data_IF_268310520079
#
_entry.id   IF_268310520079
#
_cell.length_a   1.000
_cell.length_b   1.000
_cell.length_c   1.000
_cell.angle_alpha   90.00
_cell.angle_beta   90.00
_cell.angle_gamma   90.00
#
_symmetry.space_group_name_H-M   'P 1'
#
loop_
_entity.id
_entity.type
_entity.pdbx_description
1 polymer ?
#
# COMPACT_ATOMS: atom_id res chain seq x y z
N UNK A 1 20.12 3.52 0.87
CA UNK A 1 21.60 3.85 0.56
C UNK A 1 21.88 3.93 -0.92
N UNK A 2 21.33 5.36 -1.47
CA UNK A 2 21.55 5.27 -3.28
C UNK A 2 22.88 5.64 -3.44
N UNK A 3 23.45 5.01 -4.18
CA UNK A 3 25.09 4.95 -4.57
C UNK A 3 24.75 5.50 -5.74
N UNK A 4 25.24 7.07 -6.06
CA UNK A 4 25.48 7.71 -7.21
C UNK A 4 26.63 7.91 -7.39
N UNK A 5 27.51 7.47 -8.34
CA UNK A 5 28.87 7.92 -8.35
C UNK A 5 28.79 9.18 -9.45
N UNK A 6 30.11 10.41 -8.44
CA UNK A 6 30.60 10.78 -8.66
C UNK A 6 31.63 11.18 -10.22
N UNK A 7 31.48 11.95 -11.41
CA UNK A 7 32.76 11.77 -12.24
C UNK A 7 34.04 11.50 -11.50
N UNK A 8 34.68 11.93 -10.91
CA UNK A 8 35.73 11.69 -10.03
C UNK A 8 35.96 10.23 -9.35
N UNK A 9 34.76 9.25 -9.26
CA UNK A 9 34.67 7.94 -8.67
C UNK A 9 35.04 7.72 -6.85
N UNK A 10 34.60 9.18 -6.61
CA UNK A 10 34.61 9.60 -5.02
C UNK A 10 32.96 8.90 -4.66
N UNK A 11 32.69 7.99 -3.84
CA UNK A 11 31.31 7.77 -3.09
C UNK A 11 31.40 8.44 -2.16
N UNK A 12 30.21 9.43 -1.89
CA UNK A 12 29.70 10.05 -1.27
C UNK A 12 27.96 9.96 -0.75
N UNK A 13 28.65 9.39 0.62
CA UNK A 13 27.72 8.89 1.85
C UNK A 13 26.87 10.22 2.25
N UNK A 14 24.90 10.37 1.77
CA UNK A 14 24.62 11.85 2.14
C UNK A 14 23.47 10.82 2.47
N UNK A 15 22.86 10.82 3.97
CA UNK A 15 21.85 10.38 4.59
C UNK A 15 22.49 10.20 6.33
N UNK A 16 23.27 10.75 6.98
CA UNK A 16 23.00 10.80 8.60
C UNK A 16 23.59 12.50 9.29
N UNK A 17 23.06 13.09 9.95
CA UNK A 17 22.75 13.85 10.17
C UNK A 17 24.29 13.56 11.55
N UNK A 18 25.27 12.83 11.63
CA UNK A 18 26.01 12.13 12.35
C UNK A 18 27.43 11.82 11.64
N UNK A 19 27.65 11.85 10.32
CA UNK A 19 29.40 11.93 9.26
C UNK A 19 30.23 10.75 10.02
N UNK A 20 29.47 9.61 9.86
CA UNK A 20 30.67 8.53 10.26
C UNK A 20 31.04 8.21 8.39
N UNK A 21 32.57 8.33 8.73
CA UNK A 21 33.22 8.35 7.62
C UNK A 21 33.70 6.62 6.95
N UNK A 22 32.85 5.96 6.35
CA UNK A 22 33.08 4.61 5.62
C UNK A 22 33.93 4.68 4.48
N UNK A 23 35.31 4.24 4.85
CA UNK A 23 36.50 4.18 3.90
C UNK A 23 36.57 3.06 3.39
N UNK A 24 36.23 2.90 1.68
CA UNK A 24 35.94 1.35 1.24
C UNK A 24 37.16 1.47 0.13
N UNK A 25 37.83 -0.01 0.30
CA UNK A 25 38.80 0.30 -0.32
C UNK A 25 38.36 -0.86 -2.16
N UNK A 26 39.02 -0.57 -2.68
CA UNK A 26 38.97 -0.88 -4.67
C UNK A 26 38.41 -2.11 -4.62
N UNK A 27 39.00 -3.25 -3.63
CA UNK A 27 38.35 -4.51 -3.67
C UNK A 27 37.13 -5.23 -3.13
N UNK A 28 36.23 -4.00 -2.18
CA UNK A 28 35.26 -4.49 -1.24
C UNK A 28 34.00 -4.06 -2.28
N UNK A 29 34.19 -3.06 -3.29
CA UNK A 29 32.91 -2.88 -4.33
C UNK A 29 32.74 -3.98 -5.04
N UNK A 30 33.57 -4.85 -5.69
CA UNK A 30 33.08 -6.24 -6.69
C UNK A 30 31.85 -7.06 -5.84
N UNK A 31 31.53 -7.29 -5.03
CA UNK A 31 30.86 -8.36 -4.25
C UNK A 31 29.44 -8.03 -3.83
N UNK A 32 29.00 -5.76 -3.96
CA UNK A 32 27.76 -5.67 -4.11
C UNK A 32 27.01 -5.63 -5.30
N UNK A 33 26.03 -6.45 -4.80
CA UNK A 33 24.74 -6.50 -5.73
C UNK A 33 24.31 -5.10 -5.98
N UNK A 34 23.79 -4.62 -7.17
CA UNK A 34 23.03 -3.59 -7.57
C UNK A 34 21.82 -3.69 -6.85
N UNK A 35 22.24 -2.74 -5.94
CA UNK A 35 20.68 -2.13 -5.11
C UNK A 35 21.01 -1.70 -3.93
N UNK A 36 19.66 -0.49 -3.61
CA UNK A 36 20.14 0.75 -2.64
C UNK A 36 19.04 0.20 -1.12
N UNK A 37 20.50 0.12 -0.47
CA UNK A 37 20.22 -0.66 0.50
C UNK A 37 20.35 0.33 1.95
N UNK A 38 18.89 0.95 2.96
CA UNK A 38 18.84 1.22 3.73
C UNK A 38 19.68 0.59 5.05
N UNK A 39 20.50 1.82 5.99
CA UNK A 39 20.91 1.61 6.89
C UNK A 39 19.40 1.37 8.43
N UNK A 40 19.59 0.76 10.06
CA UNK A 40 18.40 1.16 10.78
C UNK A 40 18.16 2.76 10.70
N UNK A 41 16.80 3.50 10.77
CA UNK A 41 16.83 4.86 10.82
C UNK A 41 16.20 4.99 9.92
N UNK A 42 15.27 6.05 9.97
CA UNK A 42 14.33 6.78 8.70
C UNK A 42 15.03 7.50 7.65
N UNK A 43 14.90 6.60 6.41
CA UNK A 43 15.82 6.97 5.42
C UNK A 43 14.86 7.64 4.00
N UNK A 44 15.58 8.00 3.06
CA UNK A 44 14.99 8.32 1.67
C UNK A 44 15.99 7.97 1.13
N UNK A 45 15.54 7.07 0.19
CA UNK A 45 15.85 6.01 -1.10
C UNK A 45 15.14 6.65 -2.45
N UNK A 46 16.03 6.66 -3.23
CA UNK A 46 16.10 7.37 -4.70
C UNK A 46 16.46 6.64 -5.65
N UNK A 47 15.81 5.43 -6.49
CA UNK A 47 16.28 4.56 -7.60
C UNK A 47 16.51 5.33 -8.52
N UNK A 48 16.40 4.87 -9.60
CA UNK A 48 16.51 5.10 -10.92
C UNK A 48 16.16 4.87 -12.17
N UNK A 49 16.56 4.63 -13.15
CA UNK A 49 15.87 4.09 -14.91
C UNK A 49 15.94 2.57 -14.68
N UNK A 50 16.63 1.92 -14.00
CA UNK A 50 16.94 0.44 -13.91
C UNK A 50 15.87 -0.19 -13.24
N UNK A 51 15.97 -1.28 -13.56
CA UNK A 51 15.13 -2.45 -12.42
C UNK A 51 16.15 -2.54 -11.51
N UNK A 52 15.60 -2.03 -9.88
CA UNK A 52 16.48 -2.09 -8.90
C UNK A 52 15.73 -2.91 -7.71
N UNK A 53 16.46 -3.56 -6.46
CA UNK A 53 16.01 -3.77 -5.38
C UNK A 53 15.95 -2.57 -4.11
N UNK A 54 15.34 -2.40 -3.91
CA UNK A 54 15.08 -1.22 -2.92
C UNK A 54 14.45 -1.81 -1.40
N UNK A 55 15.87 -1.39 -0.47
CA UNK A 55 15.50 -2.19 1.13
C UNK A 55 15.22 -0.81 1.98
N UNK A 56 14.37 -1.08 2.97
CA UNK A 56 13.73 0.37 4.01
C UNK A 56 14.88 -0.21 4.81
N UNK A 57 14.54 -1.48 5.52
CA UNK A 57 14.38 -2.55 6.72
C UNK A 57 14.00 -1.47 7.88
N UNK A 58 14.79 -0.85 8.94
CA UNK A 58 13.61 -0.55 10.48
C UNK A 58 13.58 0.94 10.11
N UNK A 59 12.41 1.65 10.36
CA UNK A 59 12.67 3.13 10.37
C UNK A 59 11.55 3.55 9.62
N UNK A 60 10.92 4.75 9.94
CA UNK A 60 9.75 5.76 8.97
C UNK A 60 10.55 6.01 7.56
N UNK A 61 10.46 4.82 6.36
CA UNK A 61 10.97 5.45 5.07
C UNK A 61 10.09 5.84 4.23
N UNK A 62 11.32 6.68 3.24
CA UNK A 62 10.79 7.09 1.86
C UNK A 62 11.66 6.46 0.84
N UNK A 63 10.94 5.21 0.28
CA UNK A 63 11.68 4.61 -0.82
C UNK A 63 10.61 4.84 -2.30
N UNK A 64 11.30 4.73 -3.34
CA UNK A 64 11.21 5.61 -5.11
C UNK A 64 11.86 4.96 -5.90
N UNK A 65 10.82 3.65 -6.61
CA UNK A 65 11.61 3.38 -8.00
C UNK A 65 12.23 3.91 -8.93
N UNK A 66 11.30 5.04 -9.02
CA UNK A 66 11.66 6.12 -10.47
C UNK A 66 11.16 5.04 -12.34
N UNK A 67 12.10 4.25 -12.48
CA UNK A 67 12.02 4.11 -13.93
C UNK A 67 12.24 2.40 -13.92
N UNK A 68 11.43 1.05 -14.32
CA UNK A 68 12.04 -0.01 -14.36
C UNK A 68 11.03 -0.94 -13.50
N UNK A 69 11.07 -2.18 -13.38
CA UNK A 69 10.81 -3.09 -12.65
C UNK A 69 11.20 -3.33 -11.62
N UNK A 70 10.58 -2.59 -10.25
CA UNK A 70 11.24 -2.38 -9.11
C UNK A 70 10.84 -3.72 -8.15
N UNK A 71 11.66 -3.94 -6.77
CA UNK A 71 11.26 -4.40 -5.75
C UNK A 71 11.49 -3.90 -4.87
N UNK A 72 10.67 -2.90 -4.04
CA UNK A 72 10.79 -2.01 -3.06
C UNK A 72 9.96 -2.71 -2.09
N UNK A 73 10.86 -2.08 -0.57
CA UNK A 73 10.77 -3.15 0.56
C UNK A 73 10.90 -2.29 1.74
N UNK A 74 9.43 -1.84 2.48
CA UNK A 74 9.79 -1.02 3.26
C UNK A 74 10.47 -1.65 4.79
N UNK A 75 9.86 -2.52 4.98
CA UNK A 75 10.39 -3.65 6.22
C UNK A 75 9.69 -3.24 7.65
N UNK A 76 10.36 -2.54 8.94
CA UNK A 76 9.56 -1.93 9.69
C UNK A 76 9.11 -1.10 9.68
N UNK A 77 8.53 -0.25 10.54
CA UNK A 77 8.35 1.62 10.53
C UNK A 77 6.91 1.87 10.16
N UNK A 78 6.97 3.41 9.80
CA UNK A 78 5.73 3.62 8.57
C UNK A 78 6.13 4.14 7.58
N UNK A 79 6.21 3.11 6.15
CA UNK A 79 7.19 3.46 5.19
C UNK A 79 5.96 4.07 4.22
N UNK A 80 6.28 4.87 3.24
CA UNK A 80 6.03 5.11 2.19
C UNK A 80 7.00 4.97 0.77
N UNK A 81 6.11 3.88 -0.06
CA UNK A 81 6.78 3.30 -1.13
C UNK A 81 6.37 3.82 -2.53
N UNK A 82 6.96 4.13 -3.22
CA UNK A 82 6.47 4.91 -5.02
C UNK A 82 7.13 3.72 -5.68
N UNK A 83 6.38 3.16 -6.99
CA UNK A 83 6.75 1.96 -7.35
C UNK A 83 7.36 2.98 -9.20
N UNK A 84 6.43 4.25 -9.25
CA UNK A 84 6.30 4.97 -10.25
C UNK A 84 5.81 4.28 -11.74
N UNK A 85 7.30 4.17 -12.68
CA UNK A 85 6.78 3.62 -13.70
C UNK A 85 7.48 2.58 -13.83
N UNK A 86 6.89 1.29 -14.55
CA UNK A 86 7.21 -0.13 -14.85
C UNK A 86 6.19 -0.94 -13.96
N UNK A 87 6.59 -2.40 -13.93
CA UNK A 87 6.24 -3.33 -13.44
C UNK A 87 6.52 -3.38 -12.00
N UNK A 88 6.40 -2.82 -11.26
CA UNK A 88 6.97 -3.18 -9.65
C UNK A 88 6.31 -4.29 -8.93
N UNK A 89 7.15 -4.38 -7.79
CA UNK A 89 6.92 -5.14 -6.72
C UNK A 89 6.96 -4.47 -5.06
N UNK A 90 5.86 -4.33 -4.28
CA UNK A 90 5.58 -3.05 -3.52
C UNK A 90 5.51 -3.78 -2.21
N UNK A 91 6.13 -3.73 -1.03
CA UNK A 91 5.97 -4.37 0.32
C UNK A 91 6.29 -3.63 1.54
N UNK A 92 5.20 -3.22 1.84
CA UNK A 92 5.29 -2.32 3.32
C UNK A 92 6.14 -3.12 4.56
N UNK A 93 5.04 -4.11 5.11
CA UNK A 93 6.17 -4.69 5.77
C UNK A 93 5.52 -5.04 7.17
N UNK A 94 6.15 -4.15 7.92
CA UNK A 94 5.39 -4.29 9.44
C UNK A 94 5.04 -2.81 9.89
N UNK A 95 4.14 -2.68 10.22
CA UNK A 95 3.19 -1.20 11.26
C UNK A 95 1.92 -0.22 9.73
N UNK A 96 2.43 0.22 9.38
CA UNK A 96 1.17 1.33 8.72
C UNK A 96 1.89 2.37 7.65
N UNK A 97 1.60 1.46 6.28
CA UNK A 97 2.46 1.63 5.07
C UNK A 97 1.49 2.63 4.27
N UNK A 98 2.24 3.27 3.25
CA UNK A 98 1.45 4.14 2.37
C UNK A 98 2.50 3.36 0.69
N UNK A 99 1.88 2.71 0.19
CA UNK A 99 2.35 2.04 -1.25
C UNK A 99 1.11 2.53 -2.27
N UNK A 100 2.42 3.29 -3.41
CA UNK A 100 2.27 3.29 -4.97
C UNK A 100 2.40 2.80 -6.05
N UNK A 101 1.70 2.25 -6.44
CA UNK A 101 2.34 1.50 -8.06
C UNK A 101 2.85 2.08 -9.02
N UNK A 102 1.69 3.19 -9.07
CA UNK A 102 1.74 4.63 -10.26
C UNK A 102 0.99 3.83 -11.80
N UNK A 103 2.25 3.56 -12.47
CA UNK A 103 2.26 3.34 -13.81
C UNK A 103 2.69 2.08 -13.86
N UNK A 104 1.92 0.62 -14.65
CA UNK A 104 2.56 -0.45 -14.90
C UNK A 104 1.57 -1.35 -14.35
N UNK A 105 1.68 -2.90 -14.46
CA UNK A 105 1.02 -4.21 -13.86
C UNK A 105 1.68 -4.14 -12.16
N UNK A 106 1.64 -3.69 -11.27
CA UNK A 106 2.16 -3.46 -10.30
C UNK A 106 1.73 -5.13 -8.91
N UNK A 107 2.20 -5.42 -8.24
CA UNK A 107 2.13 -5.95 -6.94
C UNK A 107 2.12 -5.05 -6.11
N UNK A 108 1.29 -5.03 -5.27
CA UNK A 108 1.32 -4.37 -3.88
C UNK A 108 0.96 -5.16 -2.45
N UNK A 109 1.72 -5.07 -1.35
CA UNK A 109 1.38 -6.08 -0.14
C UNK A 109 1.54 -5.33 0.81
N UNK A 110 0.51 -4.62 1.42
CA UNK A 110 0.66 -4.21 3.11
C UNK A 110 1.33 -4.49 4.03
N UNK A 111 0.80 -5.69 4.43
CA UNK A 111 1.34 -6.38 5.10
C UNK A 111 0.79 -6.73 6.71
N UNK A 112 1.37 -6.18 7.51
CA UNK A 112 1.05 -5.85 8.76
C UNK A 112 0.79 -4.43 9.24
N UNK A 113 -0.89 -4.04 9.29
CA UNK A 113 -0.67 -2.68 9.34
C UNK A 113 -2.26 -2.20 9.48
N UNK A 114 -2.38 -0.75 9.08
CA UNK A 114 -3.42 -0.18 8.66
C UNK A 114 -2.66 0.19 7.37
N UNK A 115 -2.69 -0.60 6.29
CA UNK A 115 -1.79 0.11 5.36
C UNK A 115 -2.85 0.39 3.58
N UNK A 116 -2.32 1.55 3.43
CA UNK A 116 -2.96 2.27 2.28
C UNK A 116 -2.52 1.91 0.93
N UNK A 117 -2.95 0.97 -0.01
CA UNK A 117 -2.32 0.93 -1.41
C UNK A 117 -3.23 1.87 -2.50
N UNK A 118 -2.36 2.03 -3.53
CA UNK A 118 -3.33 2.31 -4.48
C UNK A 118 -2.41 1.90 -5.83
N UNK A 119 -2.92 1.15 -6.47
CA UNK A 119 -2.37 0.42 -7.95
C UNK A 119 -2.43 1.58 -9.05
N UNK A 120 -3.14 2.32 -8.78
CA UNK A 120 -2.65 3.86 -10.14
C UNK A 120 -3.42 2.53 -11.35
N UNK A 121 -2.64 3.04 -12.62
CA UNK A 121 -2.94 2.79 -14.11
C UNK A 121 -2.13 1.53 -14.32
N UNK A 122 -3.20 0.02 -14.72
CA UNK A 122 -2.47 -1.24 -15.42
C UNK A 122 -3.09 -2.22 -14.54
N UNK A 123 -2.77 -3.50 -14.79
CA UNK A 123 -3.42 -4.69 -13.81
C UNK A 123 -2.85 -4.77 -12.62
N UNK A 124 -3.32 -4.71 -11.58
CA UNK A 124 -2.43 -4.54 -10.49
C UNK A 124 -3.23 -5.43 -9.59
N UNK A 125 -2.06 -5.85 -8.77
CA UNK A 125 -2.77 -6.79 -7.50
C UNK A 125 -2.52 -6.02 -5.98
N UNK A 126 -3.22 -5.58 -5.61
CA UNK A 126 -3.01 -5.40 -4.45
C UNK A 126 -3.24 -5.85 -2.75
N UNK A 127 -2.68 -6.44 -1.96
CA UNK A 127 -2.97 -7.46 -0.81
C UNK A 127 -3.12 -6.70 -0.13
N UNK A 128 -3.76 -6.16 0.46
CA UNK A 128 -3.54 -5.22 2.40
C UNK A 128 -3.57 -6.52 3.41
N UNK A 129 -3.78 -7.25 3.74
CA UNK A 129 -3.08 -7.98 4.66
C UNK A 129 -3.41 -8.23 5.80
N UNK A 130 -2.80 -8.27 6.92
CA UNK A 130 -3.35 -8.13 8.66
C UNK A 130 -3.64 -6.60 9.27
N UNK A 131 -4.83 -6.07 9.56
CA UNK A 131 -5.21 -5.13 9.76
C UNK A 131 -6.50 -4.52 9.16
N UNK A 132 -6.72 -3.21 9.11
CA UNK A 132 -7.61 -2.39 8.61
C UNK A 132 -6.82 -1.95 7.44
N UNK A 133 -6.98 -2.39 5.98
CA UNK A 133 -6.43 -1.95 4.95
C UNK A 133 -7.63 -0.98 4.04
N UNK A 134 -6.80 0.24 3.23
CA UNK A 134 -7.37 1.05 2.25
C UNK A 134 -6.95 0.37 0.54
N UNK A 135 -7.74 -0.21 -0.14
CA UNK A 135 -7.31 -0.47 -1.52
C UNK A 135 -7.97 0.56 -2.38
N UNK A 136 -6.99 1.40 -3.35
CA UNK A 136 -7.91 1.57 -3.96
C UNK A 136 -7.36 0.81 -5.61
N UNK A 137 -8.07 0.37 -6.03
CA UNK A 137 -7.78 -0.91 -7.37
C UNK A 137 -7.42 0.04 -8.58
N UNK A 138 -7.76 1.21 -8.81
CA UNK A 138 -6.84 2.16 -9.65
C UNK A 138 -7.79 1.56 -11.19
N UNK A 139 -6.73 2.06 -12.66
CA UNK A 139 -7.80 1.86 -13.93
C UNK A 139 -6.51 0.48 -14.11
N UNK A 140 -8.22 -0.14 -14.63
CA UNK A 140 -7.33 -1.57 -15.42
C UNK A 140 -8.02 -2.81 -15.00
N UNK A 141 -7.43 -4.23 -15.02
CA UNK A 141 -8.18 -5.48 -14.78
C UNK A 141 -7.66 -5.94 -13.38
N UNK A 142 -8.12 -5.54 -12.24
CA UNK A 142 -7.31 -5.21 -10.92
C UNK A 142 -7.61 -6.51 -9.93
N UNK A 143 -6.41 -6.79 -8.88
CA UNK A 143 -7.37 -8.11 -7.98
C UNK A 143 -7.15 -7.19 -7.06
N UNK A 144 -7.83 -7.11 -6.01
CA UNK A 144 -7.84 -6.42 -4.39
C UNK A 144 -7.99 -7.44 -3.61
N UNK A 145 -7.19 -8.07 -2.83
CA UNK A 145 -7.61 -9.04 -2.04
C UNK A 145 -7.66 -8.54 -0.38
N UNK A 146 -8.68 -9.65 0.11
CA UNK A 146 -9.21 -8.72 1.22
C UNK A 146 -8.30 -9.58 2.27
N UNK A 147 -7.79 -8.51 3.09
CA UNK A 147 -6.83 -10.13 4.58
C UNK A 147 -7.91 -10.66 5.49
N UNK A 148 -7.51 -11.61 6.48
CA UNK A 148 -8.48 -12.00 7.23
C UNK A 148 -7.94 -11.08 8.94
N UNK A 149 -8.71 -10.28 9.23
CA UNK A 149 -8.76 -9.67 10.54
C UNK A 149 -10.31 -10.46 11.63
N UNK A 150 -10.12 -11.49 12.17
CA UNK A 150 -11.01 -12.09 12.32
C UNK A 150 -11.77 -11.69 13.69
N UNK A 151 -11.04 -10.53 13.96
CA UNK A 151 -11.89 -9.67 15.30
C UNK A 151 -12.49 -8.58 14.79
N UNK A 152 -12.80 -7.86 13.47
CA UNK A 152 -13.58 -7.02 13.02
C UNK A 152 -15.11 -7.04 12.94
N UNK A 153 -15.81 -6.43 13.65
CA UNK A 153 -17.39 -6.49 13.67
C UNK A 153 -18.09 -4.89 13.06
N UNK A 154 -17.07 -4.49 13.18
CA UNK A 154 -17.20 -2.58 11.86
C UNK A 154 -16.74 -2.99 11.04
N UNK A 155 -17.48 -1.65 10.19
CA UNK A 155 -17.03 -1.07 9.16
C UNK A 155 -15.64 -0.89 9.40
N UNK A 156 -15.77 0.56 10.18
CA UNK A 156 -14.46 1.48 10.33
C UNK A 156 -13.57 0.79 10.92
N UNK A 157 -13.36 -0.46 11.04
CA UNK A 157 -12.53 -2.19 11.36
C UNK A 157 -11.70 -2.63 10.24
N UNK A 158 -12.57 -2.77 8.91
CA UNK A 158 -12.56 -3.80 8.45
C UNK A 158 -11.93 -3.30 6.90
N UNK A 159 -11.48 -3.77 5.92
CA UNK A 159 -10.61 -3.40 4.85
C UNK A 159 -11.76 -2.74 3.99
N UNK A 160 -11.44 -1.57 3.19
CA UNK A 160 -12.59 -0.87 2.40
C UNK A 160 -11.48 -0.84 0.96
N UNK A 161 -12.64 -0.72 -0.35
CA UNK A 161 -12.14 -0.88 -1.59
C UNK A 161 -12.50 0.11 -2.35
N UNK A 162 -12.08 0.97 -2.92
CA UNK A 162 -12.16 1.86 -3.93
C UNK A 162 -11.69 1.90 -4.83
N UNK A 163 -12.45 3.05 -5.77
CA UNK A 163 -12.18 2.79 -7.24
C UNK A 163 -12.38 1.41 -7.97
N UNK A 164 -13.06 0.52 -7.26
CA UNK A 164 -13.49 -0.87 -7.88
C UNK A 164 -14.62 -0.98 -8.83
N UNK A 165 -13.87 -1.14 -10.84
CA UNK A 165 -14.91 -1.17 -11.65
C UNK A 165 -15.23 -2.90 -11.52
N UNK A 166 -16.20 -2.87 -11.43
CA UNK A 166 -17.13 -4.34 -11.70
C UNK A 166 -17.16 -4.99 -12.90
N UNK A 167 -16.76 -4.05 -13.54
CA UNK A 167 -16.73 -5.04 -15.23
C UNK A 167 -15.29 -5.57 -15.67
N UNK A 168 -13.85 -4.89 -14.33
CA UNK A 168 -12.87 -5.52 -14.97
C UNK A 168 -12.18 -6.24 -13.91
N UNK A 169 -12.48 -5.49 -12.35
CA UNK A 169 -11.71 -6.21 -11.09
C UNK A 169 -12.24 -7.09 -10.60
N UNK A 170 -11.38 -7.38 -9.65
CA UNK A 170 -11.65 -8.57 -8.34
C UNK A 170 -11.28 -8.50 -7.38
N UNK A 171 -12.02 -9.14 -6.42
CA UNK A 171 -12.20 -9.27 -5.08
C UNK A 171 -11.28 -10.99 -5.08
N UNK A 172 -10.33 -10.87 -3.84
CA UNK A 172 -9.72 -12.23 -3.65
C UNK A 172 -9.78 -12.39 -2.07
N UNK A 173 -10.33 -13.33 -1.85
CA UNK A 173 -10.39 -13.75 -0.47
C UNK A 173 -9.23 -14.68 -0.21
N UNK A 174 -8.59 -14.33 1.25
CA UNK A 174 -7.29 -14.74 1.65
C UNK A 174 -7.34 -16.35 1.86
N UNK A 175 -6.57 -17.23 2.38
CA UNK A 175 -6.73 -18.29 2.70
C UNK A 175 -7.38 -19.10 3.37
N UNK A 176 -7.99 -20.05 2.99
CA UNK A 176 -9.14 -20.34 3.97
C UNK A 176 -10.76 -19.65 3.86
N UNK A 177 -10.96 -18.75 3.13
CA UNK A 177 -12.44 -18.54 2.38
C UNK A 177 -12.52 -18.90 1.11
N UNK A 178 -13.91 -19.39 1.04
CA UNK A 178 -14.68 -19.13 -0.15
C UNK A 178 -15.31 -18.19 -0.56
N UNK A 179 -15.90 -17.93 -2.04
CA UNK A 179 -16.91 -17.92 -2.07
C UNK A 179 -18.34 -17.94 -1.22
N UNK A 180 -18.77 -19.72 -1.36
CA UNK A 180 -19.77 -19.87 -0.09
C UNK A 180 -19.33 -19.80 1.65
N UNK A 181 -18.31 -18.82 1.94
CA UNK A 181 -18.27 -18.28 2.95
C UNK A 181 -18.81 -17.07 3.35
N UNK A 182 -18.71 -16.15 2.54
CA UNK A 182 -19.08 -14.58 2.24
C UNK A 182 -21.11 -14.84 2.09
N UNK A 183 -21.07 -13.42 2.70
CA UNK A 183 -22.58 -13.10 2.88
C UNK A 183 -22.25 -11.73 2.00
N UNK A 184 -23.16 -10.95 1.44
CA UNK A 184 -23.02 -9.87 0.18
C UNK A 184 -24.35 -8.63 1.14
N UNK A 185 -23.89 -7.58 1.87
CA UNK A 185 -25.22 -6.79 2.21
C UNK A 185 -24.99 -5.29 1.50
N UNK A 186 -26.30 -4.92 1.06
CA UNK A 186 -26.01 -3.68 0.02
C UNK A 186 -26.28 -2.65 1.30
N UNK A 187 -25.59 -1.37 2.17
CA UNK A 187 -25.35 -0.33 2.71
C UNK A 187 -25.83 1.07 2.36
N UNK A 188 -26.32 1.97 2.85
CA UNK A 188 -26.80 3.16 2.20
C UNK A 188 -25.99 3.85 3.16
N UNK A 189 -25.57 5.54 3.00
CA UNK A 189 -25.50 6.39 3.82
C UNK A 189 -24.64 6.02 5.32
N UNK A 190 -23.61 4.54 5.39
CA UNK A 190 -22.71 4.47 6.04
C UNK A 190 -21.71 5.65 6.31
N UNK A 191 -21.13 6.05 7.42
CA UNK A 191 -20.49 7.12 7.82
C UNK A 191 -19.33 6.39 8.01
N UNK A 192 -18.01 6.50 7.26
CA UNK A 192 -16.93 5.69 7.07
C UNK A 192 -15.73 6.62 7.07
N UNK A 193 -14.76 6.36 8.36
CA UNK A 193 -13.73 7.49 8.89
C UNK A 193 -12.06 6.64 7.77
N UNK A 194 -11.65 7.69 7.13
CA UNK A 194 -10.43 7.56 6.78
C UNK A 194 -9.61 8.08 7.17
N UNK A 195 -8.83 7.49 8.33
CA UNK A 195 -7.96 7.62 8.57
C UNK A 195 -6.02 7.24 8.16
N UNK A 196 -5.55 7.87 7.74
CA UNK A 196 -4.32 7.69 7.40
C UNK A 196 -3.08 8.04 7.84
N UNK A 197 -2.67 6.92 8.56
CA UNK A 197 -1.33 6.80 9.29
C UNK A 197 -0.13 7.21 8.50
N UNK A 198 0.16 8.24 8.01
CA UNK A 198 1.27 8.22 6.82
C UNK A 198 2.64 8.63 7.56
N UNK A 199 3.71 8.77 7.02
CA UNK A 199 4.97 8.70 7.52
C UNK A 199 4.78 10.13 7.90
N UNK A 200 5.88 10.52 8.75
CA UNK A 200 5.62 12.33 9.47
C UNK A 200 6.26 13.19 8.72
N UNK A 201 6.90 12.44 7.40
CA UNK A 201 7.66 13.50 6.54
C UNK A 201 6.37 13.39 4.89
N UNK A 202 5.25 13.10 4.99
CA UNK A 202 4.34 13.06 4.19
C UNK A 202 3.03 13.32 4.80
N UNK A 203 2.50 13.89 6.15
CA UNK A 203 1.76 14.12 6.69
C UNK A 203 1.22 15.74 6.23
N UNK A 204 2.46 16.66 5.68
CA UNK A 204 1.49 17.81 4.99
C UNK A 204 1.14 17.70 3.13
N UNK A 205 1.19 15.86 2.73
CA UNK A 205 1.02 16.20 1.97
C UNK A 205 -0.64 15.00 1.89
N UNK A 206 -1.31 15.45 2.50
CA UNK A 206 -2.18 14.15 2.66
C UNK A 206 -2.86 14.02 0.97
N UNK A 207 -3.46 12.64 0.75
CA UNK A 207 -3.99 12.50 -0.38
C UNK A 207 -5.59 13.08 -0.40
N UNK A 208 -6.09 13.40 -1.33
CA UNK A 208 -7.33 13.85 -1.76
C UNK A 208 -8.15 13.06 -1.28
N UNK A 209 -8.53 13.13 -0.58
CA UNK A 209 -10.08 12.28 0.44
C UNK A 209 -10.83 11.71 -1.10
N UNK A 210 -11.20 10.48 -0.52
CA UNK A 210 -12.26 9.88 -1.03
C UNK A 210 -13.33 10.31 -1.66
N UNK A 211 -13.49 10.64 -3.07
CA UNK A 211 -14.51 11.22 -3.92
C UNK A 211 -15.61 11.17 -3.31
N UNK A 212 -16.21 12.57 -2.89
CA UNK A 212 -17.64 12.39 -1.62
C UNK A 212 -17.68 13.22 -0.30
N UNK A 213 -16.55 13.12 0.19
CA UNK A 213 -16.02 13.58 1.51
C UNK A 213 -16.27 15.17 1.32
N UNK A 214 -17.78 15.90 2.04
CA UNK A 214 -17.69 16.99 2.08
C UNK A 214 -17.15 17.52 3.62
N UNK A 215 -15.78 17.85 3.33
CA UNK A 215 -15.00 18.02 4.89
C UNK A 215 -14.25 19.16 4.72
N UNK A 216 -14.49 20.34 5.35
CA UNK A 216 -13.79 21.57 5.34
C UNK A 216 -12.27 21.16 5.84
N UNK A 217 -11.13 21.02 5.32
CA UNK A 217 -10.42 21.37 5.86
C UNK A 217 -9.92 22.45 6.94
N UNK A 218 -10.50 22.88 8.12
CA UNK A 218 -10.18 23.90 9.19
C UNK A 218 -9.77 23.46 10.37
N UNK A 219 -8.51 23.47 10.83
CA UNK A 219 -7.56 23.65 11.74
C UNK A 219 -7.39 22.54 12.41
N UNK A 220 -5.79 22.41 12.44
CA UNK A 220 -5.20 21.93 13.71
C UNK A 220 -5.45 20.73 14.09
N UNK A 221 -5.86 19.68 13.55
CA UNK A 221 -5.31 17.92 13.81
C UNK A 221 -4.27 17.56 12.77
N UNK A 222 -3.38 16.80 13.38
CA UNK A 222 -2.42 16.26 13.21
C UNK A 222 -2.71 14.86 13.11
N UNK A 223 -3.94 14.26 12.84
CA UNK A 223 -4.18 12.96 12.56
C UNK A 223 -5.47 12.82 11.62
N UNK A 224 -5.80 13.26 10.51
CA UNK A 224 -6.50 13.91 9.37
C UNK A 224 -7.45 12.43 9.04
N UNK A 225 -8.46 12.23 10.02
CA UNK A 225 -9.43 11.47 9.45
C UNK A 225 -10.75 12.33 8.98
N UNK A 226 -10.59 11.70 7.37
CA UNK A 226 -11.72 12.39 6.59
C UNK A 226 -13.12 11.24 6.92
N UNK A 227 -14.33 11.95 7.12
CA UNK A 227 -15.40 11.30 7.40
C UNK A 227 -16.30 11.63 6.10
N UNK A 228 -17.03 10.55 5.91
CA UNK A 228 -18.31 10.66 4.52
C UNK A 228 -18.87 9.73 4.91
N UNK A 229 -20.02 9.84 4.04
CA UNK A 229 -21.11 9.24 4.04
C UNK A 229 -21.21 8.48 2.60
N UNK A 230 -21.40 6.79 2.61
CA UNK A 230 -20.60 6.23 1.59
C UNK A 230 -21.94 5.12 1.45
N UNK A 231 -22.00 4.80 0.28
CA UNK A 231 -22.92 3.36 -0.43
C UNK A 231 -22.11 2.53 -1.10
N UNK A 232 -22.47 1.49 -1.00
CA UNK A 232 -21.80 -0.04 -1.53
C UNK A 232 -22.60 -1.11 -0.79
N UNK A 233 -21.05 -1.99 -0.92
CA UNK A 233 -21.54 -3.22 -0.62
C UNK A 233 -20.60 -3.91 0.49
N UNK A 234 -21.20 -4.38 1.68
CA UNK A 234 -20.57 -5.07 2.73
C UNK A 234 -20.51 -6.31 2.38
N UNK A 235 -19.00 -7.20 2.87
CA UNK A 235 -18.65 -8.24 2.62
C UNK A 235 -18.56 -8.87 4.37
N UNK A 236 -18.80 -9.68 4.58
CA UNK A 236 -19.40 -10.49 5.38
C UNK A 236 -19.09 -12.04 5.43
N UNK A 237 -18.56 -12.61 6.84
CA UNK A 237 -18.53 -13.80 6.70
C UNK A 237 -19.61 -14.78 7.07
N UNK A 238 -20.52 -15.98 6.52
CA UNK A 238 -21.39 -16.64 6.86
C UNK A 238 -21.57 -16.91 8.13
N UNK A 239 -22.43 -16.78 9.15
CA UNK A 239 -22.76 -17.05 10.65
C UNK A 239 -21.99 -16.56 11.09
N UNK A 240 -21.24 -15.41 10.96
CA UNK A 240 -20.28 -14.67 11.70
C UNK A 240 -20.83 -13.15 11.80
N UNK A 241 -20.21 -12.45 12.83
CA UNK A 241 -20.25 -10.99 12.67
C UNK A 241 -19.23 -10.61 12.36
N UNK A 242 -18.07 -11.09 11.62
CA UNK A 242 -17.19 -10.82 10.86
C UNK A 242 -17.43 -9.55 9.76
N UNK A 243 -17.33 -8.97 9.53
CA UNK A 243 -17.15 -8.59 8.22
C UNK A 243 -15.32 -8.25 8.00
N UNK A 244 -15.53 -8.92 6.70
CA UNK A 244 -14.12 -8.94 5.87
C UNK A 244 -13.78 -7.24 5.21
N UNK A 245 -14.30 -6.17 4.76
CA UNK A 245 -14.36 -5.18 3.96
C UNK A 245 -16.04 -4.85 3.64
N UNK A 246 -15.68 -3.89 2.90
CA UNK A 246 -16.82 -2.56 2.37
C UNK A 246 -15.85 -2.11 0.72
N UNK A 247 -16.86 -2.78 -0.30
CA UNK A 247 -16.70 -1.84 -1.63
C UNK A 247 -17.83 -1.01 -1.59
N UNK A 248 -16.96 0.25 -2.19
CA UNK A 248 -17.56 1.21 -2.15
C UNK A 248 -18.68 1.60 -4.07
N UNK A 249 -19.71 2.43 -3.88
CA UNK A 249 -20.38 2.79 -5.03
C UNK A 249 -20.86 1.15 -5.78
N UNK A 250 -20.31 -0.59 -5.42
CA UNK A 250 -20.97 -1.36 -5.91
C UNK A 250 -21.91 -2.20 -5.32
N UNK A 251 -22.76 -2.61 -6.11
CA UNK A 251 -23.55 -3.08 -5.62
C UNK A 251 -24.06 -4.71 -5.11
N UNK A 252 -24.21 -5.78 -4.46
CA UNK A 252 -24.17 -7.13 -3.87
C UNK A 252 -23.83 -7.95 -5.36
N UNK A 253 -24.83 -7.90 -6.42
CA UNK A 253 -25.07 -8.11 -7.86
C UNK A 253 -24.14 -7.94 -8.85
N UNK A 254 -23.71 -7.19 -8.85
CA UNK A 254 -22.05 -6.65 -9.49
C UNK A 254 -21.09 -7.43 -8.89
N UNK A 255 -21.24 -7.50 -7.32
CA UNK A 255 -19.82 -8.03 -6.74
C UNK A 255 -19.89 -9.52 -6.67
N UNK A 256 -20.78 -10.10 -6.54
CA UNK A 256 -21.03 -11.60 -6.62
C UNK A 256 -20.15 -12.91 -7.73
N UNK A 257 -20.40 -11.97 -8.58
CA UNK A 257 -19.18 -12.75 -9.97
C UNK A 257 -17.92 -12.45 -9.81
N UNK A 258 -17.74 -11.49 -9.07
CA UNK A 258 -16.10 -10.69 -9.26
C UNK A 258 -15.38 -11.19 -7.92
N UNK A 259 -16.23 -11.87 -7.01
CA UNK A 259 -15.43 -12.34 -5.89
C UNK A 259 -14.63 -13.87 -6.23
N UNK A 260 -13.41 -14.07 -6.20
CA UNK A 260 -12.28 -15.13 -6.44
C UNK A 260 -11.92 -15.84 -4.85
N UNK A 261 -11.58 -17.14 -4.76
CA UNK A 261 -10.88 -17.49 -3.95
C UNK A 261 -9.35 -17.58 -4.24
N UNK A 262 -8.40 -16.93 -3.82
CA UNK A 262 -7.02 -16.90 -3.97
C UNK A 262 -6.18 -18.22 -3.63
N UNK A 263 -5.28 -18.49 -3.56
CA UNK A 263 -4.44 -19.60 -2.67
C UNK A 263 -3.26 -19.21 -2.85
N UNK A 264 -2.59 -19.45 -1.54
CA UNK A 264 -0.91 -18.90 -1.86
C UNK A 264 -0.67 -17.33 -1.00
N UNK A 265 -1.50 -16.90 -0.56
CA UNK A 265 -1.30 -15.88 0.55
C UNK A 265 -1.81 -15.87 2.03
#
# INVERSE_FOLDING_TARGET
>A
MALKPDPSGIVRLIGDNTSEFIQLFPGDLTNFPLGAWALDGDDTVDGSGASELILGNEGEDILRGFAGNDSVFGGKGKDALYGQEGNNSLSGGLDADFLLGEAGDDILFGGRGNDALDGGEGNNTLVGGLGRDFLSCGFGNNLCVLGIDPATTDINSSDIIESFDPDLDRIGLASDLTVNDIVLEPVQNVALTYTFDLPQALQPLLPPGPAGASGSASGTQPRGGITGLYSGTLIRVRNSNAILGFVDNVTPNELQSRIVSVQGF
#
